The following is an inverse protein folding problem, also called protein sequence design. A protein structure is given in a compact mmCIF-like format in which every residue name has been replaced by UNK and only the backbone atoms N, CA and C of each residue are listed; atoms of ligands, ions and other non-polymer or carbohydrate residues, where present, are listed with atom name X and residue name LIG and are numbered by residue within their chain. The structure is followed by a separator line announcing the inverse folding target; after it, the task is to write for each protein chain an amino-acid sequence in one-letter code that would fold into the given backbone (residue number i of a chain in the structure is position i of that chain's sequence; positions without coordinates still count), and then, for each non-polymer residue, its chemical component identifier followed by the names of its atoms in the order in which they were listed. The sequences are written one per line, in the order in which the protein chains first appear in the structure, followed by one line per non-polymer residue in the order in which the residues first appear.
data_IF_251142200717
#
_entry.id   IF_251142200717
#
_cell.length_a   1.000
_cell.length_b   1.000
_cell.length_c   1.000
_cell.angle_alpha   90.00
_cell.angle_beta   90.00
_cell.angle_gamma   90.00
#
_symmetry.space_group_name_H-M   'P 1'
#
loop_
_entity.id
_entity.type
_entity.pdbx_description
1 polymer ?
#
# COMPACT_ATOMS: atom_id res chain seq x y z
N UNK A 1 20.34 1.81 -10.61
CA UNK A 1 19.40 0.74 -10.74
C UNK A 1 18.95 0.64 -9.36
N UNK A 2 18.12 1.39 -8.60
CA UNK A 2 16.86 1.63 -9.27
C UNK A 2 16.35 2.50 -8.31
N UNK A 3 15.92 4.17 -8.92
CA UNK A 3 14.98 4.79 -8.09
C UNK A 3 14.62 5.11 -8.74
N UNK A 4 13.53 4.37 -8.87
CA UNK A 4 11.98 4.05 -8.66
C UNK A 4 11.47 4.39 -7.33
N UNK A 5 10.88 5.60 -6.70
CA UNK A 5 10.37 6.41 -5.33
C UNK A 5 9.77 5.12 -4.84
N UNK A 6 9.56 4.31 -4.46
CA UNK A 6 8.41 3.05 -3.69
C UNK A 6 9.30 2.79 -2.09
N UNK A 7 8.02 3.21 -1.42
CA UNK A 7 8.04 3.21 0.23
C UNK A 7 8.42 1.79 0.45
N UNK A 8 8.85 0.96 1.57
CA UNK A 8 9.05 -0.07 2.05
C UNK A 8 7.55 -0.83 1.69
N UNK A 9 7.44 -2.07 2.17
CA UNK A 9 6.30 -2.54 2.15
C UNK A 9 5.49 -2.61 3.32
N UNK A 10 4.01 -2.39 3.55
CA UNK A 10 3.17 -1.83 4.57
C UNK A 10 2.64 -3.22 4.46
N UNK A 11 2.04 -3.40 5.75
CA UNK A 11 1.13 -5.00 6.23
C UNK A 11 0.75 -4.57 7.45
N UNK A 12 -0.42 -4.04 7.17
CA UNK A 12 -0.99 -3.87 8.26
C UNK A 12 -2.43 -4.66 9.07
N UNK A 13 -3.40 -4.70 7.67
CA UNK A 13 -4.34 -5.49 8.18
C UNK A 13 -4.16 -7.71 7.76
N UNK A 14 -4.21 -7.91 8.78
CA UNK A 14 -4.47 -9.63 8.30
C UNK A 14 -5.93 -9.59 7.34
N UNK A 15 -6.09 -10.97 6.84
CA UNK A 15 -7.15 -11.63 6.33
C UNK A 15 -8.18 -12.03 7.48
N UNK A 16 -8.41 -11.49 8.52
CA UNK A 16 -9.19 -11.49 9.91
C UNK A 16 -10.28 -11.27 9.07
N UNK A 17 -11.80 -11.11 10.43
CA UNK A 17 -13.06 -10.26 10.03
C UNK A 17 -13.57 -10.64 9.06
N UNK A 18 -13.59 -9.38 7.95
CA UNK A 18 -14.08 -9.09 6.61
C UNK A 18 -13.50 -8.78 5.40
N UNK A 19 -12.45 -9.36 5.47
CA UNK A 19 -11.12 -9.66 4.04
C UNK A 19 -9.70 -8.76 4.73
N UNK A 20 -8.91 -7.94 4.02
CA UNK A 20 -7.68 -7.73 4.35
C UNK A 20 -7.54 -5.96 3.91
N UNK A 21 -7.65 -5.48 4.09
CA UNK A 21 -7.29 -3.49 4.22
C UNK A 21 -6.36 -3.47 4.49
N UNK A 22 -5.33 -2.52 3.43
CA UNK A 22 -4.35 -2.36 2.91
C UNK A 22 -4.61 -0.56 2.98
N UNK A 23 -5.37 0.30 3.50
CA UNK A 23 -6.08 1.27 3.29
C UNK A 23 -5.51 2.48 3.30
N UNK A 24 -4.70 3.51 2.45
CA UNK A 24 -4.02 4.19 2.45
C UNK A 24 -4.00 5.07 3.67
N UNK A 25 -5.16 5.81 4.28
CA UNK A 25 -5.29 6.69 5.40
C UNK A 25 -4.82 5.63 6.76
N UNK A 26 -5.25 4.45 6.50
CA UNK A 26 -4.93 3.91 7.96
C UNK A 26 -3.60 3.78 8.23
N UNK A 27 -2.95 3.20 6.89
CA UNK A 27 -1.53 2.87 6.95
C UNK A 27 -0.86 3.95 7.01
N UNK A 28 -1.41 5.38 6.44
CA UNK A 28 -0.30 7.21 6.94
C UNK A 28 -0.43 7.11 8.57
N UNK A 29 -1.87 6.62 9.12
CA UNK A 29 -1.75 6.40 10.71
C UNK A 29 -0.64 5.75 11.17
N UNK A 30 -0.40 4.66 10.84
CA UNK A 30 0.23 3.80 11.63
C UNK A 30 1.88 3.80 11.04
N UNK A 31 1.74 4.59 10.66
CA UNK A 31 3.25 4.49 10.08
C UNK A 31 3.68 6.40 9.14
N UNK A 32 3.78 7.38 10.22
CA UNK A 32 3.29 8.42 10.37
C UNK A 32 4.96 9.23 9.35
N UNK A 33 4.71 9.67 8.20
CA UNK A 33 5.34 10.27 7.42
C UNK A 33 6.76 9.51 6.42
N UNK A 34 5.98 8.16 6.78
CA UNK A 34 6.49 7.05 5.57
C UNK A 34 5.98 6.59 4.09
N UNK A 35 5.07 7.23 3.86
CA UNK A 35 4.61 7.63 2.53
C UNK A 35 3.97 9.05 2.29
N UNK A 36 4.43 9.36 1.02
CA UNK A 36 4.06 10.61 1.10
C UNK A 36 2.40 10.82 0.61
N UNK A 37 2.82 12.74 0.50
CA UNK A 37 1.05 13.25 0.58
C UNK A 37 -0.23 12.63 -0.76
N UNK A 38 1.02 12.35 -1.99
CA UNK A 38 0.19 12.16 -2.95
C UNK A 38 1.13 11.14 -3.82
N UNK A 39 0.62 9.26 -3.52
CA UNK A 39 1.40 8.29 -4.28
C UNK A 39 0.36 8.70 -5.30
N UNK A 40 1.32 7.95 -6.29
CA UNK A 40 1.10 7.94 -7.82
C UNK A 40 0.93 6.38 -8.52
N UNK A 41 1.47 5.84 -7.82
CA UNK A 41 1.60 4.29 -7.95
C UNK A 41 1.09 3.32 -6.91
N UNK A 42 0.55 2.35 -7.33
CA UNK A 42 0.63 1.08 -5.95
C UNK A 42 0.96 -0.25 -6.24
N UNK A 43 1.64 -0.98 -5.39
CA UNK A 43 1.79 -2.47 -5.68
C UNK A 43 1.13 -3.14 -4.71
N UNK A 44 0.10 -4.40 -4.92
CA UNK A 44 0.27 -5.20 -3.73
C UNK A 44 0.65 -6.59 -4.30
N UNK A 45 1.58 -7.55 -3.04
CA UNK A 45 1.60 -9.05 -3.37
C UNK A 45 1.25 -9.74 -2.44
N UNK A 46 0.79 -10.72 -2.46
CA UNK A 46 0.43 -11.61 -0.93
C UNK A 46 2.21 -11.75 -0.32
N UNK A 47 2.19 -12.10 0.70
CA UNK A 47 3.11 -11.98 1.92
C UNK A 47 4.38 -13.13 1.23
N UNK A 48 3.54 -14.01 0.12
CA UNK A 48 4.63 -15.18 -0.38
C UNK A 48 4.89 -14.56 -1.63
N UNK A 49 4.51 -13.58 -1.91
CA UNK A 49 5.42 -12.52 -2.53
C UNK A 49 4.62 -12.26 -4.32
N UNK A 50 3.16 -13.24 -4.32
CA UNK A 50 2.53 -13.31 -5.23
C UNK A 50 1.86 -11.68 -5.56
N UNK A 51 2.19 -11.23 -7.33
CA UNK A 51 1.28 -10.39 -7.24
C UNK A 51 -0.39 -10.28 -7.08
N UNK A 52 -0.89 -9.46 -6.70
CA UNK A 52 -2.24 -9.56 -6.62
C UNK A 52 -3.16 -9.82 -7.83
N UNK A 53 -2.29 -9.27 -8.75
CA UNK A 53 -3.13 -9.52 -10.74
C UNK A 53 -2.78 -10.80 -10.96
N UNK A 54 -2.09 -11.49 -10.32
CA UNK A 54 -1.82 -12.62 -10.65
C UNK A 54 -2.68 -14.11 -9.73
N UNK A 55 -3.58 -13.44 -8.27
CA UNK A 55 -3.99 -14.36 -7.69
C UNK A 55 -5.86 -14.43 -8.01
N UNK A 56 -6.43 -15.18 -7.78
CA UNK A 56 -7.45 -15.50 -8.55
C UNK A 56 -8.96 -14.70 -7.37
N UNK A 57 -8.34 -13.79 -6.09
CA UNK A 57 -9.03 -12.98 -5.59
C UNK A 57 -9.63 -11.71 -6.08
N UNK A 58 -10.70 -11.60 -5.95
CA UNK A 58 -11.97 -10.36 -6.50
C UNK A 58 -11.63 -8.93 -5.78
N UNK A 59 -10.88 -8.56 -6.26
CA UNK A 59 -9.99 -6.90 -5.36
C UNK A 59 -11.08 -5.86 -5.60
N UNK A 60 -11.62 -5.35 -4.65
CA UNK A 60 -12.36 -4.62 -4.68
C UNK A 60 -11.54 -2.83 -4.37
N UNK A 61 -10.49 -3.04 -4.02
CA UNK A 61 -9.78 -2.18 -4.04
C UNK A 61 -8.51 -1.95 -4.59
N UNK A 62 -7.73 -1.37 -5.37
CA UNK A 62 -6.41 -1.36 -6.13
C UNK A 62 -5.83 0.17 -6.15
N UNK A 63 -5.54 0.76 -6.00
CA UNK A 63 -5.43 2.24 -6.61
C UNK A 63 -4.48 3.08 -5.65
N UNK A 64 -3.80 4.03 -6.18
CA UNK A 64 -2.80 4.89 -4.91
C UNK A 64 -3.35 5.97 -3.67
N UNK A 65 -4.44 6.15 -4.60
CA UNK A 65 -5.60 7.20 -3.50
C UNK A 65 -6.56 6.34 -2.29
N UNK A 66 -6.86 5.38 -2.82
CA UNK A 66 -7.67 4.57 -1.54
C UNK A 66 -6.62 3.72 -0.79
N UNK A 67 -5.69 2.92 -1.65
CA UNK A 67 -5.13 1.93 -1.68
C UNK A 67 -5.73 0.53 -1.74
N UNK A 68 -5.46 -0.61 -1.35
CA UNK A 68 -5.94 -2.00 -1.60
C UNK A 68 -6.48 -2.41 -0.34
N UNK A 69 -7.65 -3.48 -1.01
CA UNK A 69 -8.77 -3.94 -0.54
C UNK A 69 -9.62 -5.33 -0.81
N UNK A 70 -9.26 -6.39 -0.24
CA UNK A 70 -9.75 -7.41 -0.72
C UNK A 70 -10.93 -7.36 0.58
N UNK A 71 -11.83 -8.40 0.26
CA UNK A 71 -13.30 -8.28 0.94
C UNK A 71 -13.97 -10.27 0.95
N UNK A 72 -13.82 -10.62 2.13
CA UNK A 72 -14.23 -11.59 2.04
C UNK A 72 -15.73 -12.01 1.63
N UNK A 73 -16.86 -11.17 1.45
CA UNK A 73 -18.16 -11.30 0.77
C UNK A 73 -17.93 -11.02 -0.65
N UNK A 74 -17.16 -10.74 -1.28
CA UNK A 74 -16.18 -10.67 -2.63
C UNK A 74 -15.86 -12.15 -2.96
N UNK A 75 -15.30 -12.97 -2.73
CA UNK A 75 -14.63 -14.14 -2.53
C UNK A 75 -15.66 -15.07 -2.76
N UNK A 76 -15.62 -15.74 -3.66
CA UNK A 76 -16.41 -17.14 -3.78
C UNK A 76 -16.31 -17.78 -3.10
N UNK A 77 -14.79 -18.12 -1.96
CA UNK A 77 -14.19 -19.23 -0.97
C UNK A 77 -14.65 -18.53 0.55
N UNK A 78 -15.19 -17.26 0.13
CA UNK A 78 -15.39 -16.20 1.84
C UNK A 78 -13.74 -16.01 2.50
N UNK A 79 -12.94 -15.80 1.44
CA UNK A 79 -10.99 -16.01 1.96
C UNK A 79 -10.25 -14.96 1.35
N UNK A 80 -10.00 -14.13 1.57
CA UNK A 80 -8.57 -13.30 1.03
C UNK A 80 -7.82 -14.16 1.57
N UNK A 81 -6.51 -13.87 0.40
CA UNK A 81 -5.13 -13.91 1.17
C UNK A 81 -4.59 -12.84 1.65
N UNK A 82 -3.17 -12.99 2.12
CA UNK A 82 -2.52 -11.89 2.87
C UNK A 82 -1.90 -11.09 2.21
N UNK A 83 -2.07 -9.64 2.12
CA UNK A 83 -1.56 -8.78 1.49
C UNK A 83 -0.54 -7.51 1.88
N UNK A 84 0.22 -7.19 1.44
CA UNK A 84 0.74 -6.19 1.48
C UNK A 84 1.54 -5.25 0.32
N UNK A 85 1.28 -3.82 0.42
CA UNK A 85 1.67 -2.67 0.01
C UNK A 85 2.62 -1.96 -0.40
N UNK A 86 2.99 -1.74 -1.93
CA UNK A 86 3.42 -0.16 -1.17
C UNK A 86 3.23 0.39 -2.45
N UNK A 87 3.74 1.86 -1.97
CA UNK A 87 3.34 3.29 -2.90
C UNK A 87 4.50 3.50 -3.59
N UNK A 88 4.30 4.05 -4.84
CA UNK A 88 5.28 4.80 -5.54
C UNK A 88 4.92 6.13 -5.41
N UNK A 89 5.73 7.44 -5.50
CA UNK A 89 5.51 8.52 -5.48
C UNK A 89 6.77 9.46 -6.50
N UNK A 90 6.41 10.26 -6.96
CA UNK A 90 7.77 10.99 -7.86
C UNK A 90 8.90 11.76 -6.83
N UNK A 91 9.99 11.12 -7.63
CA UNK A 91 11.48 11.24 -6.59
C UNK A 91 11.70 12.48 -6.51
N UNK A 92 11.13 13.85 -6.84
CA UNK A 92 11.09 14.93 -6.34
C UNK A 92 10.31 15.13 -5.11
N UNK A 93 9.39 14.14 -4.75
CA UNK A 93 8.73 14.59 -3.34
C UNK A 93 8.87 13.87 -2.52
N UNK A 94 10.25 12.75 -2.64
CA UNK A 94 10.89 13.12 -1.48
C UNK A 94 12.94 13.40 -1.15
N UNK A 95 12.57 14.27 -2.08
CA UNK A 95 13.40 15.59 -1.81
C UNK A 95 12.94 16.80 -1.54
N UNK A 96 11.82 17.14 -1.47
CA UNK A 96 10.96 18.37 -0.73
C UNK A 96 11.08 17.86 0.96
N UNK A 97 10.68 16.66 1.40
CA UNK A 97 11.00 16.45 2.15
C UNK A 97 12.25 16.33 3.62
N UNK A 98 12.95 16.42 2.56
CA UNK A 98 14.45 16.61 3.18
C UNK A 98 15.29 18.17 2.92
N UNK A 99 14.38 18.89 2.45
CA UNK A 99 14.59 20.30 1.94
C UNK A 99 13.54 20.92 3.49
N UNK A 100 12.45 20.66 3.46
CA UNK A 100 11.78 21.03 4.80
C UNK A 100 12.47 20.79 6.27
N UNK A 101 12.77 19.71 6.42
CA UNK A 101 13.57 19.35 7.55
C UNK A 101 15.07 20.46 8.17
N UNK A 102 15.80 21.14 7.18
CA UNK A 102 16.81 21.81 6.58
C UNK A 102 16.48 23.21 7.18
N UNK A 103 15.06 23.62 6.90
CA UNK A 103 14.70 25.64 6.84
C UNK A 103 14.28 25.34 8.20
N UNK A 104 14.02 24.68 9.22
CA UNK A 104 13.74 24.29 10.24
C UNK A 104 14.95 24.74 12.04
N UNK A 105 16.25 25.12 11.33
CA UNK A 105 17.03 25.14 12.76
C UNK A 105 17.84 26.36 12.67
#
# INVERSE_FOLDING_TARGET
MDLGCWTQWFDRDDPTGTGDYEMLNLLRNAHPGKICANPVDIEARTLSGISAADTEDSIFSFNPTFGFACRKKDQPNGICKDYKVRFGTKCSDQQSDFLITMEGN
#
